data_IF_775849843422
#
_entry.id   IF_775849843422
#
_cell.length_a   1.000
_cell.length_b   1.000
_cell.length_c   1.000
_cell.angle_alpha   90.00
_cell.angle_beta   90.00
_cell.angle_gamma   90.00
#
_symmetry.space_group_name_H-M   'P 1'
#
loop_
_entity.id
_entity.type
_entity.pdbx_description
1 polymer ?
#
# COMPACT_ATOMS: atom_id res chain seq x y z
N UNK A 1 17.85 5.05 4.75
CA UNK A 1 16.71 5.49 4.68
C UNK A 1 16.41 5.67 6.40
N UNK A 2 16.23 6.88 6.88
CA UNK A 2 15.13 7.54 8.15
C UNK A 2 14.45 6.89 8.51
N UNK A 3 14.40 6.32 9.79
CA UNK A 3 13.21 5.74 10.54
C UNK A 3 11.86 6.53 10.31
N UNK A 4 11.73 7.85 10.49
CA UNK A 4 11.37 8.68 10.37
C UNK A 4 10.41 8.89 8.77
N UNK A 5 11.21 8.95 8.07
CA UNK A 5 10.87 9.13 6.33
C UNK A 5 10.29 7.49 6.18
N UNK A 6 10.50 6.27 6.74
CA UNK A 6 10.02 4.72 6.74
C UNK A 6 8.07 4.95 7.36
N UNK A 7 8.42 5.48 8.43
CA UNK A 7 7.11 5.78 9.50
C UNK A 7 6.08 6.79 8.11
N UNK A 8 6.75 7.68 7.73
CA UNK A 8 6.25 8.75 6.94
C UNK A 8 5.21 8.08 6.03
N UNK A 9 5.74 7.19 5.40
CA UNK A 9 5.72 6.42 3.99
C UNK A 9 5.13 5.12 4.26
N UNK A 10 4.84 4.63 5.32
CA UNK A 10 3.97 3.73 5.79
C UNK A 10 2.31 4.10 5.82
N UNK A 11 2.73 5.46 6.26
CA UNK A 11 1.19 6.02 6.83
C UNK A 11 0.60 6.36 5.20
N UNK A 12 1.34 6.97 4.58
CA UNK A 12 0.91 7.75 3.25
C UNK A 12 0.29 6.55 1.59
N UNK A 13 1.23 5.40 2.37
CA UNK A 13 0.83 4.37 1.77
C UNK A 13 -0.69 3.13 2.18
N UNK A 14 -1.12 3.74 3.55
CA UNK A 14 -2.37 3.32 4.26
C UNK A 14 -3.58 4.35 3.74
N UNK A 15 -3.09 5.71 3.60
CA UNK A 15 -4.07 6.45 3.24
C UNK A 15 -4.72 6.53 1.87
N UNK A 16 -3.94 6.34 1.13
CA UNK A 16 -3.92 5.61 -0.36
C UNK A 16 -4.66 4.86 -0.37
N UNK A 17 -4.39 3.92 0.30
CA UNK A 17 -5.26 2.64 -0.15
C UNK A 17 -6.83 2.64 0.83
N UNK A 18 -6.95 2.89 1.54
CA UNK A 18 -8.13 3.44 1.92
C UNK A 18 -9.03 4.47 1.34
N UNK A 19 -8.25 5.39 0.45
CA UNK A 19 -8.73 6.55 -0.64
C UNK A 19 -9.07 5.65 -2.34
N UNK A 20 -8.51 4.71 -2.02
CA UNK A 20 -8.88 3.51 -3.25
C UNK A 20 -10.16 3.08 -3.16
N UNK A 21 -10.05 2.68 -2.06
CA UNK A 21 -11.29 1.60 -1.35
C UNK A 21 -12.22 2.32 -0.66
N UNK A 22 -12.48 4.07 -0.98
CA UNK A 22 -14.01 4.71 -0.50
C UNK A 22 -14.04 4.87 -2.16
N UNK A 23 -13.25 5.05 -3.49
CA UNK A 23 -13.66 5.33 -4.52
C UNK A 23 -14.27 4.44 -5.33
N UNK A 24 -13.75 3.03 -5.04
CA UNK A 24 -14.39 1.58 -5.53
C UNK A 24 -15.59 1.21 -5.13
N UNK A 25 -16.22 1.99 -3.74
CA UNK A 25 -17.78 1.63 -3.47
C UNK A 25 -18.78 2.53 -4.81
N UNK A 26 -18.22 4.07 -5.00
CA UNK A 26 -19.16 4.93 -5.48
C UNK A 26 -19.69 4.92 -7.09
N UNK A 27 -20.04 3.92 -7.68
CA UNK A 27 -19.55 3.51 -9.45
C UNK A 27 -18.58 3.37 -10.09
N UNK A 28 -17.84 2.15 -10.02
CA UNK A 28 -16.62 2.15 -10.68
C UNK A 28 -16.81 0.85 -12.10
N UNK A 29 -16.56 0.89 -13.15
CA UNK A 29 -16.40 0.15 -13.76
C UNK A 29 -15.81 -1.12 -13.46
N UNK A 30 -16.26 -1.98 -14.18
CA UNK A 30 -15.02 -3.53 -13.70
C UNK A 30 -13.92 -3.04 -13.66
N UNK A 31 -13.43 -2.21 -14.95
CA UNK A 31 -11.87 -1.64 -14.96
C UNK A 31 -11.46 -1.05 -14.20
N UNK A 32 -11.88 -0.23 -13.48
CA UNK A 32 -11.72 0.48 -12.63
C UNK A 32 -11.41 -0.31 -11.29
N UNK A 33 -12.22 -0.95 -10.63
CA UNK A 33 -12.55 -2.37 -9.57
C UNK A 33 -10.81 -3.29 -9.94
N UNK A 34 -10.76 -3.66 -10.86
CA UNK A 34 -9.54 -4.42 -11.39
C UNK A 34 -8.16 -3.75 -11.14
N UNK A 35 -7.90 -2.28 -11.51
CA UNK A 35 -7.08 -1.48 -11.36
C UNK A 35 -6.81 -0.95 -9.62
N UNK A 36 -7.79 -1.04 -9.16
CA UNK A 36 -8.00 -0.68 -7.41
C UNK A 36 -7.47 -1.83 -6.90
N UNK A 37 -7.68 -3.36 -7.21
CA UNK A 37 -7.67 -4.48 -6.59
C UNK A 37 -5.87 -4.72 -7.07
N UNK A 38 -5.69 -4.19 -8.45
CA UNK A 38 -4.21 -4.55 -8.53
C UNK A 38 -3.56 -3.52 -7.94
N UNK A 39 -3.58 -2.74 -7.73
CA UNK A 39 -2.76 -1.11 -6.82
C UNK A 39 -2.97 -1.66 -5.78
N UNK A 40 -3.90 -2.24 -5.05
CA UNK A 40 -4.01 -2.95 -3.30
C UNK A 40 -2.69 -4.15 -3.16
N UNK A 41 -2.84 -4.92 -4.25
CA UNK A 41 -1.85 -6.26 -4.27
C UNK A 41 -0.43 -5.55 -4.52
N UNK A 42 -0.16 -4.93 -5.44
CA UNK A 42 1.15 -3.67 -5.18
C UNK A 42 1.69 -3.65 -4.22
N UNK A 43 0.55 -2.64 -3.28
CA UNK A 43 1.04 -2.06 -1.86
C UNK A 43 1.11 -2.96 -1.10
N UNK A 44 0.68 -4.40 -0.95
CA UNK A 44 0.73 -5.47 0.66
C UNK A 44 1.74 -6.01 -0.30
N UNK A 45 2.46 -6.45 -1.47
CA UNK A 45 3.63 -7.01 -1.83
C UNK A 45 4.72 -6.13 -1.23
N UNK A 46 4.24 -4.70 -1.75
CA UNK A 46 5.74 -3.92 -0.85
C UNK A 46 5.68 -3.90 0.38
N UNK A 47 4.60 -3.79 1.27
CA UNK A 47 4.66 -3.71 2.81
C UNK A 47 5.53 -5.59 3.10
N UNK A 48 5.38 -5.97 2.60
CA UNK A 48 5.64 -7.42 2.51
C UNK A 48 7.62 -7.59 2.55
N UNK A 49 7.76 -6.89 1.59
CA UNK A 49 8.75 -6.75 1.34
C UNK A 49 9.89 -5.84 2.08
N UNK A 50 8.98 -4.84 2.63
CA UNK A 50 9.72 -4.29 3.34
C UNK A 50 10.12 -4.69 4.72
N UNK A 51 8.72 -5.63 5.58
CA UNK A 51 9.15 -6.21 6.49
C UNK A 51 9.79 -7.02 6.32
N UNK A 52 10.39 -8.01 5.25
CA UNK A 52 11.61 -8.78 5.69
C UNK A 52 12.77 -8.16 5.07
N UNK A 53 12.54 -7.26 4.29
CA UNK A 53 14.25 -6.61 4.95
C UNK A 53 14.36 -5.96 6.27
N UNK A 54 13.40 -5.23 6.94
CA UNK A 54 13.63 -4.64 8.11
C UNK A 54 13.87 -5.67 9.00
N UNK A 55 13.20 -6.98 9.09
CA UNK A 55 13.87 -8.21 9.76
C UNK A 55 14.87 -9.01 9.65
N UNK A 56 15.54 -8.35 8.53
CA UNK A 56 17.03 -9.35 7.98
C UNK A 56 18.14 -8.12 8.49
N UNK A 57 17.69 -6.98 8.58
CA UNK A 57 18.51 -6.19 9.10
C UNK A 57 18.78 -5.48 10.39
N UNK A 58 17.85 -6.43 11.05
CA UNK A 58 17.67 -6.52 12.93
C UNK A 58 17.99 -7.18 13.32
N UNK A 59 18.88 -8.11 12.95
CA UNK A 59 20.22 -8.72 13.02
C UNK A 59 21.30 -8.70 13.40
#
# INVERSE_FOLDING_TARGET
MDIVEAKKNLKMLHDDKDKIQGLNHLNSTQAFKFECDKRVRQIDHNIETLKENIKRHAR
#
